data_IF_266826386653
#
_entry.id   IF_266826386653
#
_cell.length_a   1.000
_cell.length_b   1.000
_cell.length_c   1.000
_cell.angle_alpha   90.00
_cell.angle_beta   90.00
_cell.angle_gamma   90.00
#
_symmetry.space_group_name_H-M   'P 1'
#
loop_
_entity.id
_entity.type
_entity.pdbx_description
1 polymer ?
#
# COMPACT_ATOMS: atom_id res chain seq x y z
N UNK A 1 20.95 -0.80 3.92
CA UNK A 1 21.21 -0.86 4.17
C UNK A 1 20.25 -1.90 4.23
N UNK A 2 19.98 -1.45 4.03
CA UNK A 2 19.50 -1.89 4.08
C UNK A 2 18.57 -2.65 4.45
N UNK A 3 18.65 -2.28 3.89
CA UNK A 3 16.89 -2.99 3.59
C UNK A 3 16.77 -3.93 4.30
N UNK A 4 18.25 -5.12 3.97
CA UNK A 4 18.19 -6.48 5.03
C UNK A 4 17.83 -6.58 6.20
N UNK A 5 16.29 -7.09 6.14
CA UNK A 5 16.11 -6.96 8.14
C UNK A 5 15.04 -6.43 7.98
N UNK A 6 14.43 -5.44 7.49
CA UNK A 6 13.90 -4.47 7.42
C UNK A 6 12.24 -5.15 7.04
N UNK A 7 11.19 -5.56 7.82
CA UNK A 7 10.02 -5.69 7.40
C UNK A 7 8.97 -4.48 7.29
N UNK A 8 8.05 -5.21 6.10
CA UNK A 8 7.09 -3.99 5.52
C UNK A 8 5.85 -4.30 7.25
N UNK A 9 5.14 -3.03 6.90
CA UNK A 9 4.10 -2.73 7.55
C UNK A 9 3.49 -3.69 7.88
N UNK A 10 3.02 -4.75 6.70
CA UNK A 10 2.24 -5.79 6.52
C UNK A 10 2.70 -7.13 7.18
N UNK A 11 4.16 -7.57 6.57
CA UNK A 11 4.65 -8.32 7.20
C UNK A 11 4.69 -8.52 8.71
N UNK A 12 4.68 -7.30 9.09
CA UNK A 12 4.99 -7.49 10.57
C UNK A 12 4.19 -7.83 11.81
N UNK A 13 2.85 -6.96 11.13
CA UNK A 13 1.52 -6.72 11.71
C UNK A 13 0.24 -7.34 11.13
N UNK A 14 0.66 -7.95 9.99
CA UNK A 14 -0.30 -9.09 9.47
C UNK A 14 0.06 -9.95 8.74
N UNK A 15 0.88 -10.62 9.00
CA UNK A 15 1.83 -12.00 8.17
C UNK A 15 0.61 -13.04 8.01
N UNK A 16 -0.41 -13.20 8.15
CA UNK A 16 -1.52 -14.17 7.78
C UNK A 16 -2.57 -13.38 7.16
N UNK A 17 -2.68 -12.22 6.76
CA UNK A 17 -3.78 -11.38 5.90
C UNK A 17 -3.44 -12.21 4.51
N UNK A 18 -4.92 -12.65 3.70
CA UNK A 18 -5.21 -12.28 2.71
C UNK A 18 -5.54 -11.75 1.67
N UNK A 19 -5.49 -10.89 2.08
CA UNK A 19 -6.14 -9.23 1.25
C UNK A 19 -5.73 -9.27 -0.29
N UNK A 20 -6.15 -8.82 -1.07
CA UNK A 20 -5.00 -9.21 -2.35
C UNK A 20 -4.62 -7.98 -2.82
N UNK A 21 -4.42 -7.12 -2.26
CA UNK A 21 -3.48 -5.86 -2.69
C UNK A 21 -2.65 -6.02 -1.59
N UNK A 22 -2.34 -6.15 0.25
CA UNK A 22 -1.54 -6.29 0.87
C UNK A 22 -1.51 -7.74 1.49
N UNK A 23 -1.75 -8.54 1.17
CA UNK A 23 -1.91 -9.75 2.22
C UNK A 23 -0.74 -10.76 2.12
N UNK A 24 0.14 -10.90 2.29
CA UNK A 24 1.38 -11.33 2.46
C UNK A 24 1.00 -13.38 2.09
N UNK A 25 0.24 -13.46 2.87
CA UNK A 25 -0.18 -14.82 2.65
C UNK A 25 -1.22 -15.18 1.47
N UNK A 26 -1.55 -14.60 1.11
CA UNK A 26 -2.43 -15.02 -0.67
C UNK A 26 -1.10 -14.55 -1.78
N UNK A 27 -1.06 -15.59 -2.41
CA UNK A 27 0.18 -15.80 -3.24
C UNK A 27 -0.15 -15.31 -4.61
N UNK A 28 -1.54 -15.16 -4.64
CA UNK A 28 -1.78 -14.23 -5.99
C UNK A 28 -2.02 -12.97 -5.95
N UNK A 29 -1.96 -12.49 -4.66
CA UNK A 29 -2.38 -10.84 -4.55
C UNK A 29 -1.11 -10.10 -5.13
N UNK A 30 -1.40 -9.02 -4.60
CA UNK A 30 -0.22 -7.86 -5.34
C UNK A 30 0.73 -7.83 -4.16
N UNK A 31 0.73 -8.06 -2.84
CA UNK A 31 1.87 -8.28 -1.60
C UNK A 31 2.58 -7.01 -1.68
N UNK A 32 1.64 -5.56 -1.66
CA UNK A 32 2.52 -4.47 -1.49
C UNK A 32 3.20 -4.20 0.06
N UNK A 33 4.54 -3.91 -0.10
CA UNK A 33 5.14 -4.01 0.99
C UNK A 33 5.08 -2.25 1.39
N UNK A 34 4.89 -1.77 2.88
CA UNK A 34 4.98 -0.35 3.02
C UNK A 34 5.96 0.01 3.82
N UNK A 35 6.91 0.45 4.06
CA UNK A 35 7.70 1.11 5.07
C UNK A 35 7.84 2.89 5.34
N UNK A 36 8.15 2.49 6.32
CA UNK A 36 7.91 4.22 7.57
C UNK A 36 8.92 5.26 6.55
N UNK A 37 8.35 6.63 6.07
CA UNK A 37 9.13 7.21 5.89
C UNK A 37 8.95 8.48 6.73
N UNK A 38 9.48 9.65 6.41
CA UNK A 38 9.65 10.95 7.37
C UNK A 38 8.28 11.00 7.30
N UNK A 39 7.41 11.14 6.51
CA UNK A 39 5.77 12.09 6.40
C UNK A 39 4.92 10.76 6.48
N UNK A 40 5.27 9.57 6.75
CA UNK A 40 4.03 8.35 7.04
C UNK A 40 4.43 7.28 6.36
N UNK A 41 4.49 6.78 5.50
CA UNK A 41 4.85 5.39 4.69
C UNK A 41 4.88 5.46 3.52
N UNK A 42 5.34 4.48 2.85
CA UNK A 42 6.00 4.47 1.17
C UNK A 42 6.14 3.56 1.02
N UNK A 43 5.87 3.12 -0.21
CA UNK A 43 6.53 1.73 -1.05
C UNK A 43 6.80 1.86 -2.50
N UNK A 44 7.36 0.59 -2.84
CA UNK A 44 8.01 0.67 -4.33
C UNK A 44 6.79 -0.42 -5.09
N UNK A 45 6.43 -0.59 -6.05
CA UNK A 45 5.95 -1.87 -6.47
C UNK A 45 6.52 -2.04 -8.11
N UNK A 46 6.59 -2.86 -8.65
CA UNK A 46 6.88 -3.41 -9.77
C UNK A 46 5.65 -3.85 -10.68
N UNK A 47 5.45 -3.83 -11.78
CA UNK A 47 3.81 -4.27 -12.19
C UNK A 47 4.47 -5.06 -12.63
N UNK A 48 3.78 -6.38 -13.55
CA UNK A 48 3.49 -7.58 -14.11
C UNK A 48 2.49 -7.28 -14.95
N UNK A 49 3.13 -8.63 -16.31
CA UNK A 49 2.38 -8.46 -17.82
C UNK A 49 1.11 -8.79 -16.88
N UNK A 50 0.25 -9.44 -16.47
CA UNK A 50 -0.95 -9.45 -16.15
C UNK A 50 -1.81 -8.11 -15.49
N UNK A 51 -1.45 -7.15 -15.32
CA UNK A 51 -1.62 -6.12 -14.60
C UNK A 51 -1.92 -4.90 -15.56
N UNK A 52 -1.60 -5.47 -17.27
CA UNK A 52 -1.88 -3.94 -17.98
C UNK A 52 -3.14 -4.40 -18.28
N UNK A 53 -3.88 -2.93 -18.54
CA UNK A 53 -5.32 -2.69 -19.35
C UNK A 53 -5.37 -2.73 -21.04
N UNK A 54 -3.82 -2.16 -21.94
CA UNK A 54 -3.34 -2.08 -22.69
C UNK A 54 -2.08 -2.38 -23.02
N UNK A 55 -1.67 -3.21 -24.00
CA UNK A 55 -0.24 -3.20 -23.79
C UNK A 55 0.50 -1.66 -23.87
N UNK A 56 1.14 -2.36 -22.56
CA UNK A 56 1.97 -0.73 -21.97
C UNK A 56 1.60 -0.30 -20.64
N UNK A 57 0.02 -0.48 -20.98
CA UNK A 57 -0.38 0.69 -19.77
C UNK A 57 -0.77 -0.13 -19.17
N UNK A 58 -0.58 0.64 -17.39
CA UNK A 58 -1.16 -0.14 -16.01
C UNK A 58 -2.85 -0.02 -16.11
N UNK A 59 -3.43 -1.49 -15.81
CA UNK A 59 -5.03 -1.28 -15.42
C UNK A 59 -5.25 0.14 -14.07
N UNK A 60 -5.95 0.83 -13.97
CA UNK A 60 -6.31 1.92 -13.67
C UNK A 60 -6.93 1.18 -12.12
N UNK A 61 -7.12 -0.12 -12.31
CA UNK A 61 -7.92 -0.37 -11.22
C UNK A 61 -7.15 -1.10 -10.48
N UNK A 62 -5.38 -1.73 -10.85
CA UNK A 62 -4.40 -2.23 -9.88
C UNK A 62 -3.72 -0.95 -9.30
N UNK A 63 -3.74 0.09 -10.17
CA UNK A 63 -3.34 1.30 -9.41
C UNK A 63 -4.13 2.08 -8.06
N UNK A 64 -5.76 1.92 -8.54
CA UNK A 64 -6.25 1.99 -7.37
C UNK A 64 -6.62 0.79 -6.30
N UNK A 65 -6.36 -0.36 -6.24
CA UNK A 65 -6.02 -1.16 -5.21
C UNK A 65 -4.27 -0.50 -4.71
N UNK A 66 -3.10 -0.24 -5.53
CA UNK A 66 -1.75 0.15 -4.61
C UNK A 66 -2.36 0.79 -3.80
N UNK A 67 -2.70 2.06 -3.93
CA UNK A 67 -3.38 3.52 -3.35
C UNK A 67 -4.34 2.97 -2.19
N UNK A 68 -5.38 2.59 -2.38
CA UNK A 68 -6.16 2.28 -1.26
C UNK A 68 -5.73 1.46 -0.08
N UNK A 69 -4.95 0.27 -0.70
CA UNK A 69 -4.34 -0.86 0.59
C UNK A 69 -3.32 0.04 1.33
N UNK A 70 -1.87 0.68 0.60
CA UNK A 70 -1.08 1.95 1.08
C UNK A 70 -2.07 2.79 1.82
N UNK A 71 -3.10 3.49 1.31
CA UNK A 71 -3.34 4.34 1.74
C UNK A 71 -4.23 3.80 3.60
N UNK A 72 -4.34 2.80 3.58
CA UNK A 72 -5.44 2.40 4.51
C UNK A 72 -4.28 1.99 5.77
N UNK A 73 -3.12 1.09 5.26
CA UNK A 73 -1.75 1.11 6.55
C UNK A 73 -1.64 2.28 6.19
N UNK A 74 -1.32 3.28 5.70
CA UNK A 74 -1.06 5.01 6.70
C UNK A 74 -1.96 5.40 7.42
N UNK A 75 -3.28 5.06 6.99
CA UNK A 75 -4.19 5.40 8.36
C UNK A 75 -3.96 4.65 9.49
N UNK A 76 -3.89 3.06 9.48
CA UNK A 76 -3.98 2.15 10.24
C UNK A 76 -2.37 2.49 11.40
N UNK A 77 -1.11 2.49 10.70
CA UNK A 77 0.17 3.23 11.68
C UNK A 77 0.09 4.27 11.92
N UNK A 78 -0.68 5.33 11.59
CA UNK A 78 -0.82 6.62 12.05
C UNK A 78 -1.49 6.39 13.45
N UNK A 79 -2.68 5.81 13.25
CA UNK A 79 -3.49 5.78 14.55
C UNK A 79 -3.11 4.69 15.75
N UNK A 80 -2.43 3.96 15.11
CA UNK A 80 -1.10 3.07 16.30
C UNK A 80 -0.39 4.18 16.84
N UNK A 81 0.32 5.09 16.23
CA UNK A 81 0.87 5.78 16.85
C UNK A 81 0.62 6.91 17.90
N UNK A 82 -1.08 7.29 17.22
CA UNK A 82 -1.47 8.33 17.80
C UNK A 82 -1.55 7.77 19.51
N UNK A 83 -2.10 6.59 19.27
CA UNK A 83 -2.62 5.94 20.63
C UNK A 83 -1.50 5.09 21.39
N UNK A 84 -0.57 5.29 21.06
CA UNK A 84 0.93 4.51 21.89
C UNK A 84 0.48 3.20 21.68
N UNK A 85 -0.27 2.46 20.80
CA UNK A 85 -0.27 0.80 21.18
C UNK A 85 0.78 0.42 20.49
N UNK A 86 1.05 -1.13 20.65
CA UNK A 86 1.84 -2.05 19.78
C UNK A 86 1.29 -2.46 18.50
N UNK A 87 -0.28 -2.56 18.61
CA UNK A 87 -0.30 -2.63 17.05
C UNK A 87 -1.25 -1.38 16.62
N UNK A 88 -1.43 -1.96 15.01
CA UNK A 88 -2.55 -1.40 14.35
C UNK A 88 -4.16 -1.59 14.94
N UNK A 89 -4.71 -0.58 15.08
CA UNK A 89 -6.30 -0.92 14.69
C UNK A 89 -6.34 -1.92 13.38
N UNK A 90 -8.03 -2.28 13.26
CA UNK A 90 -8.34 -2.31 11.75
C UNK A 90 -8.54 -1.50 11.60
N UNK A 91 -8.29 -1.13 10.20
CA UNK A 91 -9.42 -0.15 9.90
C UNK A 91 -9.56 -0.47 8.35
N UNK A 92 -10.95 -0.27 8.16
CA UNK A 92 -11.38 -0.01 6.84
C UNK A 92 -11.88 1.28 5.84
N UNK A 93 -11.49 0.95 4.28
CA UNK A 93 -11.51 2.06 3.58
C UNK A 93 -13.26 2.27 3.62
N UNK A 94 -13.54 3.48 4.03
CA UNK A 94 -14.92 4.38 3.78
C UNK A 94 -15.62 4.99 2.56
N UNK A 95 -14.23 5.16 1.94
CA UNK A 95 -14.23 5.93 0.30
C UNK A 95 -13.04 6.32 0.21
N UNK A 96 -12.68 6.57 -1.15
CA UNK A 96 -11.72 7.33 -1.56
C UNK A 96 -11.73 7.62 -2.95
N UNK A 97 -11.30 8.64 -3.74
CA UNK A 97 -10.71 8.90 -4.58
C UNK A 97 -9.48 8.99 -5.69
N UNK A 98 -9.30 9.08 -6.83
CA UNK A 98 -8.60 9.03 -7.61
C UNK A 98 -8.47 9.97 -9.35
N UNK A 99 -7.02 10.38 -8.96
CA UNK A 99 -7.03 11.74 -10.55
C UNK A 99 -5.62 10.89 -10.83
N UNK A 100 -6.46 10.21 -11.95
CA UNK A 100 -5.32 9.45 -12.50
C UNK A 100 -4.73 10.38 -13.77
N UNK A 101 -3.64 10.96 -13.71
CA UNK A 101 -3.41 12.19 -14.71
C UNK A 101 -2.80 11.95 -16.00
N UNK A 102 -2.09 10.46 -16.15
CA UNK A 102 -1.50 10.02 -17.19
C UNK A 102 -1.41 8.73 -17.08
N UNK A 103 -1.39 8.13 -18.25
CA UNK A 103 -1.10 6.22 -17.93
C UNK A 103 0.30 6.32 -17.77
N UNK A 104 -0.06 5.22 -16.87
CA UNK A 104 1.05 4.36 -16.10
C UNK A 104 1.53 3.27 -17.04
N UNK A 105 3.03 3.77 -17.71
CA UNK A 105 3.64 2.50 -18.43
C UNK A 105 4.00 1.26 -17.91
N UNK A 106 3.61 0.18 -18.43
CA UNK A 106 3.86 -1.27 -18.11
C UNK A 106 5.13 -1.71 -17.97
N UNK A 107 5.98 -2.31 -16.89
CA UNK A 107 7.21 -2.20 -16.33
C UNK A 107 8.15 -1.08 -15.97
N UNK A 108 7.03 -0.52 -15.19
CA UNK A 108 8.10 0.78 -14.71
C UNK A 108 7.88 0.06 -12.99
N UNK A 109 9.09 0.72 -12.41
CA UNK A 109 9.17 0.51 -10.85
C UNK A 109 8.05 1.72 -10.23
N UNK A 110 6.68 1.62 -10.17
CA UNK A 110 6.26 2.67 -8.77
C UNK A 110 6.24 3.34 -7.64
N UNK A 111 6.55 4.27 -7.37
CA UNK A 111 7.34 4.93 -5.90
C UNK A 111 5.48 5.44 -5.14
N UNK A 112 5.00 5.18 -4.40
CA UNK A 112 3.39 5.42 -3.80
C UNK A 112 4.31 5.98 -2.44
N UNK A 113 4.03 7.25 -1.94
CA UNK A 113 4.36 8.01 -0.80
C UNK A 113 2.88 8.26 0.06
N UNK A 114 2.50 8.18 0.79
CA UNK A 114 1.16 7.90 1.83
C UNK A 114 1.29 9.13 3.37
N UNK A 115 0.29 10.21 3.58
CA UNK A 115 0.78 10.50 4.83
C UNK A 115 -0.49 10.88 5.40
N UNK A 116 -0.61 11.00 6.83
CA UNK A 116 -2.33 11.36 6.85
C UNK A 116 -2.34 12.85 6.96
N UNK A 117 -3.99 13.37 6.80
CA UNK A 117 -4.07 14.86 6.91
C UNK A 117 -4.92 15.56 7.88
N UNK A 118 -5.88 14.22 8.18
CA UNK A 118 -6.36 15.04 9.48
C UNK A 118 -7.14 13.38 10.10
N UNK A 119 -7.40 13.61 11.25
CA UNK A 119 -7.54 12.54 11.99
C UNK A 119 -8.96 13.44 12.78
N UNK A 120 -10.04 12.44 12.75
CA UNK A 120 -11.24 12.96 13.51
C UNK A 120 -11.80 11.88 14.61
N UNK A 121 -12.50 11.74 15.00
CA UNK A 121 -12.83 11.65 16.49
C UNK A 121 -13.33 10.39 16.75
#
# INVERSE_FOLDING_TARGET
MDEIGEMSMQEKFAPNSICFGCGPANEKGLKIKSYRNNEGLEMEFETSEEHQAFPGIINGGIIGTLLDCHGNWVAAIALMDEEGDENPPCTVTASYSINLRRPTPANSKLNIKGKVIEIKG
#
